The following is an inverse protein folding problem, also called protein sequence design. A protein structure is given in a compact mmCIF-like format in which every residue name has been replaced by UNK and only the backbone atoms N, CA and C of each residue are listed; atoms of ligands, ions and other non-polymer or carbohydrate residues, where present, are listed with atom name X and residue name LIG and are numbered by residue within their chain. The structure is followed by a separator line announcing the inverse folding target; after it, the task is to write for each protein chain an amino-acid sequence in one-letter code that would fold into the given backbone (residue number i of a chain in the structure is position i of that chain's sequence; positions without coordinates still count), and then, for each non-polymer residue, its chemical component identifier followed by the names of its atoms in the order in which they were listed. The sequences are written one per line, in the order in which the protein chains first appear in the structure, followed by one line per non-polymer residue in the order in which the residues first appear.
data_IF_910776884973
#
_entry.id   IF_910776884973
#
_cell.length_a   1.000
_cell.length_b   1.000
_cell.length_c   1.000
_cell.angle_alpha   90.00
_cell.angle_beta   90.00
_cell.angle_gamma   90.00
#
_symmetry.space_group_name_H-M   'P 1'
#
loop_
_entity.id
_entity.type
_entity.pdbx_description
1 polymer ?
#
# COMPACT_ATOMS: atom_id res chain seq x y z
N UNK A 1 22.90 -18.41 -22.79
CA UNK A 1 24.03 -16.90 -23.38
C UNK A 1 23.23 -15.71 -22.63
N UNK A 2 23.48 -15.47 -21.51
CA UNK A 2 22.74 -14.45 -20.76
C UNK A 2 23.31 -12.49 -21.67
N UNK A 3 22.27 -12.25 -22.67
CA UNK A 3 22.91 -10.90 -23.20
C UNK A 3 22.85 -9.88 -21.79
N UNK A 4 23.56 -9.11 -22.00
CA UNK A 4 24.20 -8.11 -21.07
C UNK A 4 22.79 -7.04 -20.79
N UNK A 5 22.13 -7.29 -20.22
CA UNK A 5 20.68 -7.01 -19.77
C UNK A 5 21.60 -5.27 -18.81
N UNK A 6 20.17 -4.51 -19.65
CA UNK A 6 20.42 -3.08 -19.35
C UNK A 6 20.54 -2.42 -17.60
N UNK A 7 21.51 -1.98 -17.03
CA UNK A 7 20.98 -2.03 -15.45
C UNK A 7 20.85 -0.50 -15.35
N UNK A 8 20.29 -0.21 -14.14
CA UNK A 8 19.17 1.14 -13.77
C UNK A 8 20.32 1.42 -13.30
N UNK A 9 20.74 2.87 -13.92
CA UNK A 9 21.83 4.05 -13.50
C UNK A 9 21.19 4.75 -11.91
N UNK A 10 20.08 5.26 -11.99
CA UNK A 10 19.24 5.86 -10.98
C UNK A 10 18.39 4.59 -10.61
N UNK A 11 17.18 4.97 -9.81
CA UNK A 11 16.15 4.82 -8.89
C UNK A 11 15.32 4.67 -10.23
N UNK A 12 14.29 3.84 -10.98
CA UNK A 12 13.38 4.22 -11.86
C UNK A 12 11.66 3.20 -10.97
N UNK A 13 10.88 4.32 -11.58
CA UNK A 13 9.49 3.92 -11.32
C UNK A 13 8.54 3.37 -12.51
N UNK A 14 8.56 2.03 -13.15
CA UNK A 14 7.88 1.75 -13.98
C UNK A 14 6.46 1.02 -13.73
N UNK A 15 5.90 1.66 -15.02
CA UNK A 15 3.94 1.26 -14.92
C UNK A 15 3.75 -0.21 -15.11
N UNK A 16 3.23 -1.04 -14.75
CA UNK A 16 2.79 -1.95 -16.00
C UNK A 16 1.27 -2.58 -15.62
N UNK A 17 0.73 -2.41 -16.37
CA UNK A 17 -0.75 -2.89 -16.58
C UNK A 17 -1.25 -4.28 -16.65
N UNK A 18 -1.82 -4.96 -15.64
CA UNK A 18 -2.40 -6.24 -15.23
C UNK A 18 -3.81 -6.49 -14.96
N UNK A 19 -4.28 -7.23 -15.10
CA UNK A 19 -5.67 -7.96 -15.10
C UNK A 19 -6.36 -7.37 -13.67
N UNK A 20 -7.77 -6.69 -13.30
CA UNK A 20 -7.87 -6.67 -12.11
C UNK A 20 -7.97 -7.88 -11.12
N UNK A 21 -8.00 -7.77 -10.48
CA UNK A 21 -8.41 -8.95 -9.13
C UNK A 21 -10.20 -9.07 -9.35
N UNK A 22 -10.19 -7.79 -9.47
CA UNK A 22 -12.37 -7.49 -9.90
C UNK A 22 -12.26 -5.92 -10.28
N UNK A 23 -13.23 -6.30 -11.56
CA UNK A 23 -13.74 -4.86 -12.16
C UNK A 23 -13.59 -5.13 -13.60
N UNK A 24 -13.69 -4.26 -14.37
CA UNK A 24 -13.63 -4.13 -15.65
C UNK A 24 -12.65 -2.99 -16.08
N UNK A 25 -11.75 -2.48 -15.06
CA UNK A 25 -10.44 -1.55 -15.68
C UNK A 25 -8.96 -2.27 -15.52
N UNK A 26 -8.06 -2.16 -15.93
CA UNK A 26 -6.52 -2.86 -15.98
C UNK A 26 -6.35 -2.26 -14.58
N UNK A 27 -5.68 -2.44 -14.07
CA UNK A 27 -4.86 -2.05 -12.69
C UNK A 27 -3.36 -1.61 -13.43
N UNK A 28 -2.98 -0.61 -12.94
CA UNK A 28 -2.13 0.04 -13.24
C UNK A 28 -0.87 0.22 -12.07
N UNK A 29 -0.06 -0.64 -12.02
CA UNK A 29 0.73 -1.54 -10.84
C UNK A 29 2.31 -0.43 -11.04
N UNK A 30 2.85 -0.25 -10.51
CA UNK A 30 4.51 0.51 -9.82
C UNK A 30 5.76 -0.38 -9.86
N UNK A 31 6.51 -0.71 -10.30
CA UNK A 31 7.37 -1.41 -10.34
C UNK A 31 8.46 -1.08 -9.91
N UNK A 32 9.49 -0.81 -8.94
CA UNK A 32 10.10 0.24 -8.55
C UNK A 32 11.82 -0.92 -8.74
N UNK A 33 12.71 -0.13 -9.47
CA UNK A 33 14.15 -0.68 -10.13
C UNK A 33 14.84 0.15 -9.24
N UNK A 34 15.73 -0.29 -8.41
CA UNK A 34 17.16 0.46 -7.93
C UNK A 34 18.46 0.26 -8.72
N UNK A 35 19.20 1.10 -8.22
CA UNK A 35 20.45 1.62 -9.14
C UNK A 35 20.97 0.46 -9.19
N UNK A 36 21.45 -0.07 -10.40
CA UNK A 36 22.31 -1.14 -10.48
C UNK A 36 21.69 -2.55 -10.37
N UNK A 37 20.55 -2.35 -10.44
CA UNK A 37 19.30 -4.01 -10.41
C UNK A 37 19.06 -3.64 -12.26
N UNK A 38 18.80 -5.28 -13.02
CA UNK A 38 18.95 -5.23 -14.53
C UNK A 38 16.98 -4.52 -14.81
N UNK A 39 17.15 -3.54 -15.63
CA UNK A 39 15.66 -3.01 -16.06
C UNK A 39 15.00 -4.08 -16.53
N UNK A 40 13.49 -4.38 -16.00
CA UNK A 40 12.81 -5.26 -16.58
C UNK A 40 12.47 -5.12 -18.29
N UNK A 41 12.31 -6.40 -18.83
CA UNK A 41 11.97 -6.19 -20.68
C UNK A 41 10.45 -7.54 -20.40
N UNK A 42 10.27 -7.08 -21.57
CA UNK A 42 9.02 -8.01 -21.95
C UNK A 42 9.39 -10.12 -21.78
N UNK A 43 7.96 -10.40 -21.06
CA UNK A 43 8.47 -11.94 -20.48
C UNK A 43 9.12 -11.90 -19.29
N UNK A 44 9.61 -10.78 -18.20
CA UNK A 44 10.13 -10.86 -17.22
C UNK A 44 9.49 -11.34 -16.40
N UNK A 45 9.21 -11.52 -15.19
CA UNK A 45 8.55 -11.58 -13.93
C UNK A 45 9.21 -10.89 -13.00
N UNK A 46 8.07 -9.78 -12.29
CA UNK A 46 8.59 -8.77 -11.66
C UNK A 46 7.24 -8.61 -10.22
N UNK A 47 8.23 -8.03 -9.26
CA UNK A 47 7.01 -7.76 -8.39
C UNK A 47 6.89 -6.24 -8.46
N UNK A 48 5.67 -6.14 -8.21
CA UNK A 48 5.22 -4.25 -8.21
C UNK A 48 5.15 -4.12 -6.46
N UNK A 49 5.35 -2.61 -6.14
CA UNK A 49 5.23 -1.72 -4.91
C UNK A 49 4.23 -2.73 -3.90
N UNK A 50 2.93 -3.07 -4.75
CA UNK A 50 1.80 -3.85 -3.79
C UNK A 50 2.50 -5.31 -3.27
N UNK A 51 2.92 -5.64 -3.83
CA UNK A 51 3.58 -6.86 -3.76
C UNK A 51 3.30 -7.88 -4.79
N UNK A 52 2.23 -7.68 -5.73
CA UNK A 52 1.48 -8.23 -6.78
C UNK A 52 2.78 -8.57 -7.61
N UNK A 53 3.09 -10.27 -8.19
CA UNK A 53 3.69 -10.75 -9.37
C UNK A 53 3.05 -10.54 -10.71
N UNK A 54 3.40 -9.73 -11.59
CA UNK A 54 3.65 -9.12 -12.78
C UNK A 54 4.22 -9.89 -13.54
N UNK A 55 3.79 -9.81 -15.16
CA UNK A 55 4.67 -9.98 -16.37
C UNK A 55 4.31 -8.73 -17.17
N UNK A 56 5.79 -8.39 -17.38
CA UNK A 56 6.47 -7.65 -17.85
C UNK A 56 6.10 -7.61 -19.66
N UNK A 57 5.05 -6.56 -20.30
CA UNK A 57 4.81 -7.00 -21.45
C UNK A 57 3.85 -5.79 -21.56
N UNK A 58 3.22 -6.10 -22.80
CA UNK A 58 1.72 -4.91 -23.85
C UNK A 58 0.73 -5.41 -22.49
N UNK A 59 -0.20 -4.00 -22.40
CA UNK A 59 -1.22 -4.51 -21.61
C UNK A 59 -2.36 -5.57 -22.48
N UNK A 60 -2.90 -6.38 -21.35
CA UNK A 60 -4.30 -7.22 -21.92
C UNK A 60 -4.94 -6.74 -22.74
N UNK A 61 -5.57 -6.97 -23.92
CA UNK A 61 -6.64 -6.50 -24.46
C UNK A 61 -7.83 -6.57 -24.17
N UNK A 62 -8.15 -7.86 -23.45
CA UNK A 62 -9.28 -8.11 -22.51
C UNK A 62 -9.44 -8.17 -21.28
N UNK A 63 -10.62 -7.52 -20.81
CA UNK A 63 -10.35 -7.65 -19.24
C UNK A 63 -11.27 -9.19 -18.90
N UNK A 64 -11.98 -9.78 -19.74
CA UNK A 64 -12.95 -10.96 -19.70
C UNK A 64 -13.33 -11.32 -21.38
N UNK A 65 -13.84 -12.60 -21.28
CA UNK A 65 -13.75 -12.97 -23.20
C UNK A 65 -14.46 -12.02 -23.74
N UNK A 66 -14.31 -11.48 -24.79
CA UNK A 66 -14.95 -10.11 -25.39
C UNK A 66 -15.12 -9.22 -24.96
N UNK A 67 -14.96 -8.79 -23.68
CA UNK A 67 -14.75 -7.47 -23.14
C UNK A 67 -13.56 -6.76 -23.39
N UNK A 68 -13.53 -5.88 -24.55
CA UNK A 68 -12.14 -4.98 -24.33
C UNK A 68 -11.51 -4.43 -23.06
N UNK A 69 -10.37 -4.47 -23.00
CA UNK A 69 -9.54 -3.78 -21.51
C UNK A 69 -9.45 -1.98 -22.38
N UNK A 70 -9.90 -1.37 -22.01
CA UNK A 70 -10.03 0.40 -22.84
C UNK A 70 -9.71 1.47 -21.72
N UNK A 71 -9.82 0.39 -20.69
CA UNK A 71 -9.66 1.69 -19.37
C UNK A 71 -8.92 1.10 -18.32
N UNK A 72 -8.10 2.28 -17.71
CA UNK A 72 -6.92 2.29 -17.04
C UNK A 72 -7.36 2.78 -15.52
N UNK A 73 -7.33 1.75 -14.38
CA UNK A 73 -7.29 2.79 -13.17
C UNK A 73 -5.66 2.55 -12.25
N UNK A 74 -5.14 3.17 -11.52
CA UNK A 74 -4.23 2.61 -10.50
C UNK A 74 -4.28 2.29 -9.86
N UNK A 75 -3.14 1.30 -9.58
CA UNK A 75 -3.63 0.11 -8.01
C UNK A 75 -3.67 0.84 -6.96
N UNK A 76 -4.82 0.78 -6.45
CA UNK A 76 -5.06 1.24 -4.78
C UNK A 76 -3.58 1.19 -3.58
N UNK A 77 -3.30 0.13 -4.06
CA UNK A 77 -2.03 -0.62 -2.62
C UNK A 77 -0.95 0.17 -3.14
N UNK A 78 -0.51 0.38 -4.89
CA UNK A 78 0.76 0.95 -5.14
C UNK A 78 0.78 2.64 -5.02
N UNK A 79 -0.32 3.25 -4.96
CA UNK A 79 -0.53 4.52 -4.99
C UNK A 79 -0.56 4.35 -3.43
N UNK A 80 -1.41 3.80 -2.45
CA UNK A 80 -0.51 3.58 -1.08
C UNK A 80 0.49 3.88 -0.29
N UNK A 81 1.24 3.03 -0.98
CA UNK A 81 2.68 2.90 -0.79
C UNK A 81 3.56 4.15 -1.30
N UNK A 82 3.36 4.55 -2.47
CA UNK A 82 3.99 5.75 -3.05
C UNK A 82 3.35 7.75 -2.19
N UNK A 83 2.11 6.71 -1.61
CA UNK A 83 2.15 8.21 -0.63
C UNK A 83 2.05 7.75 0.87
N UNK A 84 2.31 6.72 1.28
CA UNK A 84 2.70 6.43 2.94
C UNK A 84 4.28 7.54 3.18
N UNK A 85 3.78 8.41 4.47
CA UNK A 85 4.84 9.26 4.95
C UNK A 85 6.37 7.75 4.95
N UNK A 86 7.36 8.05 5.20
CA UNK A 86 8.49 7.21 5.31
C UNK A 86 7.87 6.45 6.51
N UNK A 87 8.14 5.40 7.26
CA UNK A 87 8.13 4.71 8.43
C UNK A 87 9.02 4.49 9.43
N UNK A 88 9.61 5.70 10.27
CA UNK A 88 10.30 5.31 11.26
C UNK A 88 10.78 4.34 11.46
N UNK A 89 11.79 3.41 11.23
CA UNK A 89 12.29 1.94 11.10
C UNK A 89 12.54 1.73 12.46
N UNK A 90 11.96 1.76 13.59
CA UNK A 90 12.55 1.64 15.14
C UNK A 90 11.09 1.64 16.10
N UNK A 91 10.94 0.40 16.53
CA UNK A 91 10.36 0.41 18.00
C UNK A 91 9.07 0.40 18.24
N UNK A 92 9.09 -0.62 19.50
CA UNK A 92 7.22 -0.46 19.69
C UNK A 92 6.37 -0.71 19.48
N UNK A 93 5.23 -1.71 19.57
CA UNK A 93 3.67 -1.72 19.53
C UNK A 93 3.05 -0.37 19.54
N UNK A 94 2.62 -0.06 18.12
CA UNK A 94 2.45 0.99 18.13
C UNK A 94 0.64 1.20 18.42
N UNK A 95 0.26 1.85 19.58
CA UNK A 95 -0.92 1.86 20.02
C UNK A 95 -2.20 2.30 18.67
N UNK A 96 -3.55 1.46 18.54
CA UNK A 96 -4.26 2.05 17.83
C UNK A 96 -5.00 2.77 18.60
N UNK A 97 -5.38 3.83 18.23
CA UNK A 97 -6.60 4.85 18.38
C UNK A 97 -7.55 4.72 17.39
N UNK A 98 -8.67 5.34 17.77
CA UNK A 98 -9.76 5.08 16.44
C UNK A 98 -10.57 6.43 17.17
N UNK A 99 -10.63 7.36 16.08
CA UNK A 99 -11.07 8.39 16.69
C UNK A 99 -12.00 9.20 15.49
N UNK A 100 -12.70 9.79 15.08
CA UNK A 100 -14.39 10.34 14.68
C UNK A 100 -14.52 11.76 15.20
N UNK A 101 -14.56 12.85 14.34
CA UNK A 101 -15.30 13.79 14.51
C UNK A 101 -16.94 13.65 14.83
N UNK A 102 -17.56 14.55 15.61
CA UNK A 102 -18.21 14.83 16.58
C UNK A 102 -19.32 14.40 15.40
N UNK A 103 -20.34 13.23 14.96
CA UNK A 103 -21.43 13.73 14.30
C UNK A 103 -21.54 13.20 12.71
N UNK A 104 -20.03 12.64 12.71
CA UNK A 104 -19.50 12.05 11.11
C UNK A 104 -19.62 10.21 11.85
N UNK A 105 -19.38 9.64 10.23
CA UNK A 105 -19.55 8.46 10.17
C UNK A 105 -17.86 7.63 10.15
N UNK A 106 -16.87 8.91 9.42
CA UNK A 106 -15.70 7.83 9.13
C UNK A 106 -15.09 7.67 10.61
N UNK A 107 -14.83 6.43 10.51
CA UNK A 107 -13.35 6.45 11.48
C UNK A 107 -11.92 6.45 11.24
N UNK A 108 -11.24 7.02 11.59
CA UNK A 108 -9.62 7.04 11.60
C UNK A 108 -9.00 6.63 12.65
N UNK A 109 -8.12 5.69 12.00
CA UNK A 109 -7.33 4.73 13.16
C UNK A 109 -6.02 5.86 12.85
N UNK A 110 -5.52 6.12 13.97
CA UNK A 110 -3.95 6.89 14.44
C UNK A 110 -3.39 5.76 15.24
N UNK A 111 -2.04 5.69 14.79
CA UNK A 111 -1.39 4.98 15.52
C UNK A 111 -0.22 5.93 16.21
N UNK A 112 -0.01 5.64 17.73
CA UNK A 112 0.38 6.38 18.75
C UNK A 112 1.80 5.05 19.69
N UNK A 113 2.94 5.68 19.10
CA UNK A 113 4.05 4.77 19.55
C UNK A 113 4.24 5.57 21.32
N UNK A 114 4.70 4.64 21.88
CA UNK A 114 5.53 4.96 23.06
C UNK A 114 5.95 5.86 23.51
N UNK A 115 6.77 6.66 22.48
CA UNK A 115 7.46 7.80 22.42
C UNK A 115 6.80 9.01 22.41
N UNK A 116 5.31 8.94 21.51
CA UNK A 116 5.12 10.10 21.09
C UNK A 116 4.76 11.04 21.99
N UNK A 117 5.51 12.11 21.82
CA UNK A 117 5.29 13.38 23.00
C UNK A 117 3.71 13.90 22.78
N UNK A 118 2.90 14.19 24.50
CA UNK A 118 1.79 15.13 24.04
C UNK A 118 2.29 16.18 24.66
N UNK A 119 1.90 17.49 24.02
CA UNK A 119 0.44 17.76 23.30
C UNK A 119 1.04 17.67 21.74
N UNK A 120 0.54 17.22 20.76
CA UNK A 120 0.89 17.02 19.33
C UNK A 120 -0.03 17.05 18.47
N UNK A 121 -0.76 17.54 17.37
CA UNK A 121 -1.56 17.05 17.07
C UNK A 121 -1.57 15.73 15.94
N UNK A 122 -3.06 14.90 16.32
CA UNK A 122 -2.83 13.61 15.32
C UNK A 122 -2.91 13.42 14.57
N UNK A 123 -1.98 12.17 14.04
CA UNK A 123 -2.17 12.10 12.24
C UNK A 123 -3.03 10.72 11.68
N UNK A 124 -3.84 10.21 11.33
CA UNK A 124 -4.48 9.33 10.90
C UNK A 124 -3.47 8.77 9.97
N UNK A 125 -3.70 7.11 9.79
CA UNK A 125 -3.53 6.71 8.98
C UNK A 125 -3.43 7.05 7.54
N UNK A 126 -5.20 7.31 7.29
CA UNK A 126 -5.35 8.45 6.13
C UNK A 126 -4.46 9.68 5.80
N UNK A 127 -3.76 9.85 6.56
CA UNK A 127 -3.22 11.37 6.53
C UNK A 127 -4.56 12.49 7.65
N UNK A 128 -5.68 12.33 7.66
CA UNK A 128 -6.14 13.30 8.46
C UNK A 128 -5.27 13.59 9.49
N UNK A 129 -5.46 15.28 9.90
CA UNK A 129 -4.85 15.82 11.22
C UNK A 129 -5.61 16.30 12.03
N UNK A 130 -5.76 15.45 13.51
CA UNK A 130 -6.53 16.20 14.63
C UNK A 130 -5.84 16.84 15.56
N UNK A 131 -6.15 18.84 15.34
CA UNK A 131 -5.43 19.38 16.67
C UNK A 131 -5.85 19.44 17.99
N UNK A 132 -5.14 19.47 18.46
CA UNK A 132 -5.24 20.30 20.26
C UNK A 132 -6.27 20.61 20.46
N UNK A 133 -6.96 20.06 21.01
CA UNK A 133 -8.43 20.70 21.66
C UNK A 133 -9.54 20.48 20.28
N UNK A 134 -8.85 20.04 19.35
CA UNK A 134 -9.99 19.80 18.70
C UNK A 134 -11.06 18.62 18.88
N UNK A 135 -12.62 19.20 18.83
CA UNK A 135 -13.42 17.72 19.56
C UNK A 135 -13.51 16.27 18.88
N UNK A 136 -12.89 15.56 19.64
CA UNK A 136 -13.11 14.12 18.99
C UNK A 136 -13.61 13.29 19.35
N UNK A 137 -14.42 12.29 19.20
CA UNK A 137 -14.96 10.89 19.82
C UNK A 137 -13.98 9.89 19.60
N UNK A 138 -13.54 9.34 20.70
CA UNK A 138 -12.63 8.13 20.48
C UNK A 138 -13.69 6.96 20.92
N UNK A 139 -13.99 5.92 19.93
CA UNK A 139 -14.48 4.74 19.20
C UNK A 139 -13.87 3.89 20.05
N UNK A 140 -14.50 2.33 20.36
CA UNK A 140 -14.22 1.03 20.95
C UNK A 140 -13.94 0.25 19.30
N UNK A 141 -12.82 -0.46 19.65
CA UNK A 141 -12.62 -1.27 18.01
C UNK A 141 -13.56 -2.26 18.02
N UNK A 142 -14.34 -2.11 16.79
CA UNK A 142 -15.59 -2.83 16.73
C UNK A 142 -16.68 -1.17 16.15
N UNK A 143 -16.46 -0.27 17.04
CA UNK A 143 -17.40 0.73 17.03
C UNK A 143 -17.42 1.30 15.88
N UNK A 144 -18.17 1.26 14.46
CA UNK A 144 -17.94 1.89 13.80
C UNK A 144 -17.33 1.24 12.01
N UNK A 145 -17.39 2.38 11.30
CA UNK A 145 -16.47 1.61 10.04
C UNK A 145 -15.06 2.52 9.97
N UNK A 146 -13.99 2.05 9.78
CA UNK A 146 -12.64 3.20 9.25
C UNK A 146 -12.93 3.55 7.92
N UNK A 147 -12.63 4.41 7.74
CA UNK A 147 -12.68 5.54 6.52
C UNK A 147 -11.79 4.32 5.68
N UNK A 148 -12.73 4.25 4.10
CA UNK A 148 -11.41 3.36 3.01
C UNK A 148 -9.93 3.45 3.26
N UNK A 149 -9.37 4.44 3.45
CA UNK A 149 -7.62 4.70 3.39
C UNK A 149 -7.22 4.30 4.60
N UNK A 150 -8.06 4.51 6.01
CA UNK A 150 -7.12 3.47 7.08
C UNK A 150 -7.96 2.19 7.06
N UNK A 151 -8.77 1.87 6.31
CA UNK A 151 -8.91 0.52 6.64
C UNK A 151 -7.76 -0.53 5.70
N UNK A 152 -7.13 -0.11 4.44
CA UNK A 152 -6.28 -0.54 3.40
C UNK A 152 -5.16 -0.42 3.86
N UNK A 153 -5.09 0.72 4.97
CA UNK A 153 -3.33 0.71 5.25
C UNK A 153 -3.44 0.15 6.22
N UNK A 154 -4.55 0.00 7.01
CA UNK A 154 -4.40 -1.09 8.33
C UNK A 154 -4.11 -2.30 8.46
N UNK A 155 -4.23 -3.16 6.75
CA UNK A 155 -4.57 -4.40 6.61
C UNK A 155 -2.96 -4.60 5.81
N UNK A 156 -2.49 -3.39 5.14
CA UNK A 156 -1.52 -3.50 4.31
C UNK A 156 0.30 -4.05 5.74
N UNK A 157 -0.10 -3.08 6.80
CA UNK A 157 0.46 -3.56 7.47
C UNK A 157 0.63 -4.84 8.81
N UNK A 158 -0.62 -5.58 8.52
CA UNK A 158 -0.29 -7.05 8.90
C UNK A 158 -0.14 -8.05 8.14
N UNK A 159 -0.06 -8.06 7.11
CA UNK A 159 0.63 -8.82 5.49
C UNK A 159 2.08 -8.50 5.78
N UNK A 160 2.93 -7.68 6.03
CA UNK A 160 4.03 -7.70 6.22
C UNK A 160 4.46 -8.68 7.58
N UNK A 161 3.47 -8.53 8.98
CA UNK A 161 4.27 -9.95 9.95
C UNK A 161 3.53 -11.29 9.62
N UNK A 162 3.00 -11.11 9.16
CA UNK A 162 2.58 -12.95 8.69
C UNK A 162 3.35 -13.57 8.04
N UNK A 163 4.28 -13.16 6.87
CA UNK A 163 5.08 -13.42 6.04
C UNK A 163 6.43 -13.71 6.77
N UNK A 164 6.98 -12.97 7.72
CA UNK A 164 7.80 -13.17 8.71
C UNK A 164 7.55 -14.29 10.04
N UNK A 165 6.50 -14.96 9.95
CA UNK A 165 6.12 -15.61 10.84
C UNK A 165 6.32 -17.41 10.21
N UNK A 166 6.56 -17.28 9.74
CA UNK A 166 6.09 -18.95 8.51
C UNK A 166 8.01 -19.70 8.48
N UNK A 167 8.47 -19.05 8.43
CA UNK A 167 10.37 -19.48 8.74
C UNK A 167 10.68 -19.94 9.48
N UNK A 168 10.10 -20.42 10.76
CA UNK A 168 10.49 -21.21 11.70
C UNK A 168 9.84 -22.62 12.24
N UNK A 169 9.58 -23.60 10.86
CA UNK A 169 9.51 -24.90 11.39
C UNK A 169 9.51 -25.81 10.75
N UNK A 170 10.80 -25.85 10.47
CA UNK A 170 11.30 -27.58 9.38
C UNK A 170 12.60 -27.84 10.32
N UNK A 171 12.36 -29.14 10.97
CA UNK A 171 13.70 -29.95 11.51
C UNK A 171 14.90 -30.40 10.82
#
# INVERSE_FOLDING_TARGET
MTEDRETADEPLLMEQAALPAAGIFLDRHQVFVNTGEPIPIDGDRVTALCGTSLLIGPPPTEVLPGIPAMRFADCADCTAVLWAPPKEVGGEEALRIFLRLPGTMPVHIVEIGAATPAPMPLVSLCGAVFGVGQPVDRVDAGDGTPCTLCLLRSLSDRAHIEVAGERTAVG
#
